data_IF_204974909390
#
_entry.id   IF_204974909390
#
_cell.length_a   1.000
_cell.length_b   1.000
_cell.length_c   1.000
_cell.angle_alpha   90.00
_cell.angle_beta   90.00
_cell.angle_gamma   90.00
#
_symmetry.space_group_name_H-M   'P 1'
#
loop_
_entity.id
_entity.type
_entity.pdbx_description
1 polymer ?
#
# COMPACT_ATOMS: atom_id res chain seq x y z
N UNK A 1 7.41 1.25 -27.95
CA UNK A 1 8.22 2.16 -27.10
C UNK A 1 8.23 1.00 -25.43
N UNK A 2 9.36 0.24 -25.62
CA UNK A 2 9.32 -0.04 -24.07
C UNK A 2 9.84 0.23 -22.96
N UNK A 3 9.04 0.81 -22.02
CA UNK A 3 9.49 2.08 -20.93
C UNK A 3 10.32 1.30 -19.81
N UNK A 4 11.88 1.92 -20.60
CA UNK A 4 12.71 1.45 -19.82
C UNK A 4 12.20 2.06 -17.99
N UNK A 5 11.45 3.52 -17.92
CA UNK A 5 11.26 3.50 -16.41
C UNK A 5 10.28 2.10 -15.58
N UNK A 6 9.56 1.71 -16.72
CA UNK A 6 8.37 0.84 -16.24
C UNK A 6 9.09 -0.69 -15.66
N UNK A 7 9.95 -1.16 -16.89
CA UNK A 7 10.92 -2.23 -16.62
C UNK A 7 11.44 -2.41 -15.04
N UNK A 8 12.30 -1.11 -14.97
CA UNK A 8 13.14 -0.90 -13.71
C UNK A 8 12.06 -0.70 -12.86
N UNK A 9 10.91 0.13 -12.66
CA UNK A 9 10.03 -0.21 -11.77
C UNK A 9 9.49 -1.65 -11.38
N UNK A 10 8.96 -2.25 -12.46
CA UNK A 10 8.56 -3.58 -12.49
C UNK A 10 9.62 -4.28 -11.75
N UNK A 11 10.89 -4.50 -11.86
CA UNK A 11 12.13 -5.07 -11.55
C UNK A 11 11.79 -4.92 -9.70
N UNK A 12 12.02 -3.62 -9.78
CA UNK A 12 12.45 -2.57 -7.68
C UNK A 12 11.36 -3.23 -7.32
N UNK A 13 9.49 -2.96 -7.89
CA UNK A 13 8.59 -4.02 -7.32
C UNK A 13 8.76 -5.24 -6.93
N UNK A 14 9.03 -6.40 -7.80
CA UNK A 14 9.30 -7.49 -7.94
C UNK A 14 10.24 -7.81 -6.37
N UNK A 15 11.46 -7.35 -6.44
CA UNK A 15 12.35 -7.69 -5.59
C UNK A 15 11.90 -7.20 -4.63
N UNK A 16 11.51 -6.34 -4.63
CA UNK A 16 11.45 -5.33 -2.99
C UNK A 16 10.02 -5.87 -2.56
N UNK A 17 9.05 -6.54 -2.83
CA UNK A 17 8.11 -7.28 -2.52
C UNK A 17 8.28 -8.44 -2.05
N UNK A 18 9.23 -9.51 -2.78
CA UNK A 18 9.93 -10.59 -2.47
C UNK A 18 10.56 -10.00 -0.88
N UNK A 19 11.31 -9.40 -1.02
CA UNK A 19 12.41 -9.16 0.32
C UNK A 19 11.28 -9.03 1.07
N UNK A 20 9.98 -8.39 1.45
CA UNK A 20 8.83 -7.76 2.63
C UNK A 20 8.20 -8.82 2.56
N UNK A 21 7.97 -9.88 1.87
CA UNK A 21 7.57 -11.13 2.14
C UNK A 21 8.45 -12.46 2.74
N UNK A 22 9.39 -12.39 2.25
CA UNK A 22 10.30 -13.64 2.30
C UNK A 22 11.42 -13.32 3.15
N UNK A 23 11.58 -12.81 3.99
CA UNK A 23 12.99 -11.74 4.66
C UNK A 23 12.22 -11.64 6.18
N UNK A 24 10.51 -11.08 6.43
CA UNK A 24 10.23 -11.06 7.26
C UNK A 24 9.60 -11.82 8.14
N UNK A 25 10.27 -11.75 9.26
CA UNK A 25 9.93 -12.67 10.45
C UNK A 25 8.55 -12.65 11.27
N UNK A 26 8.00 -11.83 10.55
CA UNK A 26 6.27 -11.57 11.03
C UNK A 26 5.48 -12.58 10.02
N UNK A 27 5.99 -12.44 9.00
CA UNK A 27 5.38 -13.62 8.24
C UNK A 27 5.89 -15.04 8.30
N UNK A 28 6.87 -15.45 8.91
CA UNK A 28 7.47 -16.82 9.06
C UNK A 28 6.71 -17.47 10.60
N UNK A 29 6.75 -16.26 11.14
CA UNK A 29 6.12 -16.80 12.86
C UNK A 29 4.71 -17.06 12.16
N UNK A 30 3.58 -16.39 11.66
CA UNK A 30 2.47 -16.28 11.28
C UNK A 30 2.52 -17.84 10.23
N UNK A 31 3.21 -18.17 9.55
CA UNK A 31 3.20 -19.28 8.79
C UNK A 31 3.12 -20.60 9.23
N UNK A 32 4.13 -20.63 10.67
CA UNK A 32 4.30 -21.42 11.48
C UNK A 32 3.35 -21.76 12.43
N UNK A 33 2.63 -20.64 12.84
CA UNK A 33 1.10 -21.03 13.68
C UNK A 33 0.06 -21.69 12.99
N UNK A 34 -0.09 -21.18 11.88
CA UNK A 34 -1.04 -21.59 11.05
C UNK A 34 -1.03 -23.28 10.84
N UNK A 35 -2.24 -23.75 10.24
CA UNK A 35 -2.76 -25.26 9.94
C UNK A 35 -1.68 -25.51 8.76
N UNK A 36 -1.37 -26.70 8.29
CA UNK A 36 -0.53 -26.59 6.62
C UNK A 36 -1.69 -26.62 6.21
N UNK A 37 -2.48 -27.04 5.95
CA UNK A 37 -4.15 -27.49 4.98
C UNK A 37 -4.28 -26.04 4.68
N UNK A 38 -3.94 -25.05 5.68
CA UNK A 38 -5.01 -23.75 5.44
C UNK A 38 -3.95 -22.69 5.00
N UNK A 39 -2.59 -22.86 5.38
CA UNK A 39 -1.58 -22.06 4.92
C UNK A 39 -1.23 -21.59 3.71
N UNK A 40 -1.19 -22.58 2.72
CA UNK A 40 -1.22 -21.97 1.45
C UNK A 40 -2.53 -21.55 0.31
N UNK A 41 -3.95 -21.84 1.29
CA UNK A 41 -5.33 -21.31 0.87
C UNK A 41 -4.47 -19.81 1.22
N UNK A 42 -4.66 -19.27 2.44
CA UNK A 42 -4.49 -18.37 3.32
C UNK A 42 -3.47 -17.32 2.40
N UNK A 43 -2.25 -17.57 2.13
CA UNK A 43 -1.34 -16.90 1.10
C UNK A 43 -2.32 -16.54 -0.18
N UNK A 44 -2.42 -17.58 -1.10
CA UNK A 44 -3.14 -17.17 -2.02
C UNK A 44 -4.38 -16.32 -2.01
N UNK A 45 -5.23 -16.57 -1.23
CA UNK A 45 -6.42 -15.37 -1.10
C UNK A 45 -5.86 -13.77 -0.79
N UNK A 46 -4.66 -13.83 0.12
CA UNK A 46 -3.97 -13.11 0.68
C UNK A 46 -3.68 -12.34 -0.44
N UNK A 47 -3.12 -13.07 -1.53
CA UNK A 47 -2.39 -12.59 -3.11
C UNK A 47 -3.13 -11.72 -3.50
N UNK A 48 -4.30 -12.35 -3.75
CA UNK A 48 -5.74 -11.81 -4.74
C UNK A 48 -6.18 -10.66 -3.93
N UNK A 49 -6.37 -10.61 -2.68
CA UNK A 49 -7.09 -9.72 -2.16
C UNK A 49 -6.12 -8.15 -1.94
N UNK A 50 -4.52 -8.74 -2.02
CA UNK A 50 -3.51 -7.79 -2.11
C UNK A 50 -3.72 -6.00 -3.05
N UNK A 51 -4.29 -6.77 -4.04
CA UNK A 51 -4.25 -6.00 -5.19
C UNK A 51 -5.86 -4.64 -4.89
N UNK A 52 -6.55 -5.13 -3.93
CA UNK A 52 -7.74 -4.47 -3.60
C UNK A 52 -7.46 -3.38 -2.93
N UNK A 53 -6.86 -3.64 -1.94
CA UNK A 53 -6.67 -2.53 -1.05
C UNK A 53 -5.80 -1.72 -1.21
N UNK A 54 -4.86 -1.27 -1.76
CA UNK A 54 -3.98 -0.38 -2.87
C UNK A 54 -4.53 0.13 -3.71
N UNK A 55 -5.11 -0.17 -4.18
CA UNK A 55 -5.96 -0.06 -5.94
C UNK A 55 -6.77 0.85 -5.45
N UNK A 56 -7.53 0.62 -4.13
CA UNK A 56 -8.85 1.18 -3.89
C UNK A 56 -8.94 2.60 -2.91
N UNK A 57 -7.96 2.33 -1.80
CA UNK A 57 -7.38 2.93 -1.21
C UNK A 57 -6.64 4.82 -1.85
N UNK A 58 -5.25 4.00 -2.98
CA UNK A 58 -4.89 5.09 -3.75
C UNK A 58 -5.88 6.09 -4.36
N UNK A 59 -6.27 5.12 -5.18
CA UNK A 59 -7.38 6.02 -6.26
C UNK A 59 -8.64 6.53 -5.72
N UNK A 60 -9.14 6.74 -4.40
CA UNK A 60 -10.27 6.95 -4.01
C UNK A 60 -9.48 8.12 -2.81
N UNK A 61 -8.52 8.39 -2.66
CA UNK A 61 -7.65 9.83 -1.77
C UNK A 61 -7.10 9.96 -3.15
N UNK A 62 -6.59 9.97 -3.76
CA UNK A 62 -5.99 10.18 -4.83
C UNK A 62 -6.69 11.13 -5.64
N UNK A 63 -8.11 10.87 -6.38
CA UNK A 63 -9.08 11.43 -6.60
C UNK A 63 -9.70 12.21 -5.32
N UNK A 64 -9.73 12.03 -4.32
CA UNK A 64 -10.55 13.27 -3.65
C UNK A 64 -9.03 14.50 -3.19
N UNK A 65 -7.99 13.97 -3.76
CA UNK A 65 -7.06 15.17 -3.55
C UNK A 65 -7.06 15.85 -4.84
N UNK A 66 -7.38 15.54 -5.57
CA UNK A 66 -7.94 16.55 -7.31
C UNK A 66 -9.36 16.98 -7.00
N UNK A 67 -10.04 16.63 -6.18
CA UNK A 67 -11.45 16.48 -6.38
C UNK A 67 -11.33 18.53 -5.25
N UNK A 68 -10.81 18.05 -4.66
CA UNK A 68 -10.57 18.76 -3.38
C UNK A 68 -9.69 20.30 -3.36
N UNK A 69 -9.34 19.80 -4.67
CA UNK A 69 -8.23 20.59 -5.40
C UNK A 69 -6.76 21.63 -4.02
N UNK A 70 -6.45 20.28 -3.24
CA UNK A 70 -5.39 20.39 -2.33
C UNK A 70 -4.21 21.00 -2.86
N UNK A 71 -3.43 21.70 -2.15
CA UNK A 71 -2.55 22.51 -2.77
C UNK A 71 -0.75 22.05 -2.69
N UNK A 72 -0.99 20.56 -3.11
CA UNK A 72 0.04 19.58 -3.59
C UNK A 72 1.05 19.99 -4.47
N UNK A 73 2.29 20.07 -3.85
CA UNK A 73 3.27 20.24 -4.81
C UNK A 73 3.11 18.61 -5.57
N UNK A 74 4.34 18.73 -6.74
CA UNK A 74 4.49 17.67 -7.34
C UNK A 74 5.94 17.02 -6.12
N UNK A 75 6.58 17.82 -5.64
CA UNK A 75 7.69 16.95 -4.68
C UNK A 75 6.95 16.26 -3.64
N UNK A 76 5.59 16.84 -3.03
CA UNK A 76 5.16 16.54 -1.98
C UNK A 76 4.44 15.42 -2.41
N UNK A 77 4.09 15.18 -3.29
CA UNK A 77 3.14 14.06 -4.27
C UNK A 77 4.29 12.92 -4.46
N UNK A 78 5.28 12.91 -4.51
CA UNK A 78 6.11 12.25 -5.19
C UNK A 78 7.24 11.45 -3.42
N UNK A 79 7.04 12.05 -2.80
CA UNK A 79 6.93 11.59 -1.36
C UNK A 79 5.91 10.96 -0.70
N UNK A 80 4.55 10.90 -1.66
CA UNK A 80 3.39 9.98 -1.34
C UNK A 80 2.81 10.48 -0.19
N UNK A 81 3.01 11.61 0.04
CA UNK A 81 1.66 12.83 1.02
C UNK A 81 0.17 13.29 0.44
N UNK A 82 0.13 12.46 -0.55
CA UNK A 82 -1.58 13.09 -1.37
C UNK A 82 -2.25 11.89 -0.18
N UNK A 83 -2.65 10.81 0.46
CA UNK A 83 -3.15 10.10 1.25
C UNK A 83 -3.25 11.04 2.46
N UNK A 84 -2.33 11.01 3.57
CA UNK A 84 -2.54 11.88 4.64
C UNK A 84 -3.30 13.42 4.11
N UNK A 85 -3.06 13.68 3.25
CA UNK A 85 -3.21 15.49 2.57
C UNK A 85 -4.97 15.22 3.05
N UNK A 86 -5.01 14.31 1.76
CA UNK A 86 -6.57 13.99 1.61
C UNK A 86 -7.27 13.61 2.76
N UNK A 87 -6.56 12.73 3.64
CA UNK A 87 -7.47 12.04 4.82
C UNK A 87 -7.98 13.22 5.72
N UNK A 88 -6.84 14.30 6.07
CA UNK A 88 -7.35 15.13 6.56
C UNK A 88 -8.20 16.01 6.12
N UNK A 89 -8.32 16.56 4.82
CA UNK A 89 -8.92 17.66 4.40
C UNK A 89 -10.64 16.77 4.80
N UNK A 90 -10.70 15.57 4.80
CA UNK A 90 -12.31 15.04 4.65
C UNK A 90 -12.23 14.72 5.80
N UNK A 91 -11.63 14.27 6.56
CA UNK A 91 -12.01 13.99 8.54
C UNK A 91 -11.05 14.48 9.57
N UNK A 92 -10.51 15.24 9.24
CA UNK A 92 -9.86 16.40 9.99
C UNK A 92 -8.87 15.48 10.62
N UNK A 93 -8.50 15.86 12.05
CA UNK A 93 -7.51 14.80 12.63
C UNK A 93 -7.70 13.95 12.89
N UNK A 94 -8.98 13.31 13.09
CA UNK A 94 -9.35 12.02 13.06
C UNK A 94 -8.58 11.01 11.69
N UNK A 95 -8.44 11.65 10.37
CA UNK A 95 -8.39 11.01 9.50
C UNK A 95 -6.61 10.83 9.55
N UNK A 96 -5.75 11.56 10.04
CA UNK A 96 -4.20 11.15 10.11
C UNK A 96 -4.51 10.54 11.39
N UNK A 97 -5.02 10.13 11.98
CA UNK A 97 -4.74 9.27 13.41
C UNK A 97 -5.42 7.54 12.34
N UNK A 98 -6.28 7.73 11.74
CA UNK A 98 -6.30 6.26 10.95
C UNK A 98 -5.72 6.29 9.96
N UNK A 99 -4.55 6.94 8.83
CA UNK A 99 -3.81 6.95 8.32
C UNK A 99 -2.42 6.52 9.01
N UNK A 100 -1.98 6.78 10.19
CA UNK A 100 -1.14 6.81 11.15
C UNK A 100 -1.14 5.35 11.47
N UNK A 101 -2.55 4.70 12.26
CA UNK A 101 -2.86 3.85 12.54
C UNK A 101 -2.15 2.01 11.63
N UNK A 102 -3.65 2.92 9.95
CA UNK A 102 -3.01 1.53 9.08
C UNK A 102 -1.38 1.91 8.88
N UNK A 103 -0.32 2.65 8.93
CA UNK A 103 1.03 2.78 8.13
C UNK A 103 1.68 1.88 9.40
N UNK A 104 1.37 1.60 10.75
CA UNK A 104 2.33 1.44 12.10
C UNK A 104 1.70 -0.41 12.26
N UNK A 105 0.39 -0.39 12.00
CA UNK A 105 -0.45 -1.99 12.01
C UNK A 105 -0.30 -3.07 10.81
#
# INVERSE_FOLDING_TARGET
>A
MLSSGGLVFGIINIVGNFGTVFVDNGYWVSAIAARPSSTHKGYLLGGLVWFAVPFSLATSLGLGALALDLPINASEASHGLVPPATAIALMGKSGSVLLLTMLFM
#
